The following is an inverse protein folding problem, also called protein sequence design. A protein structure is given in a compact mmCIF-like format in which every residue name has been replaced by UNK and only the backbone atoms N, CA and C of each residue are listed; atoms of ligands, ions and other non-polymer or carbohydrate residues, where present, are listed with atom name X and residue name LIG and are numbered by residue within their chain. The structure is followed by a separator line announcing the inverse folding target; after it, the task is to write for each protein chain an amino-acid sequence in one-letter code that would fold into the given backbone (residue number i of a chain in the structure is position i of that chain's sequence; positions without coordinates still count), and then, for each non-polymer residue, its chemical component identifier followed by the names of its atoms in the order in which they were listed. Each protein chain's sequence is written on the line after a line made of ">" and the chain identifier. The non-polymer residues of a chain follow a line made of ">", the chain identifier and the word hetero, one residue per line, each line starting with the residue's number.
data_IF_251494398000
#
_entry.id   IF_251494398000
#
_cell.length_a   1.000
_cell.length_b   1.000
_cell.length_c   1.000
_cell.angle_alpha   90.00
_cell.angle_beta   90.00
_cell.angle_gamma   90.00
#
_symmetry.space_group_name_H-M   'P 1'
#
loop_
_entity.id
_entity.type
_entity.pdbx_description
1 polymer ?
#
# COMPACT_ATOMS: atom_id res chain seq x y z
N UNK A 1 -8.22 2.39 -10.06
CA UNK A 1 -6.62 1.91 -9.54
C UNK A 1 -5.45 2.99 -9.73
N UNK A 2 -5.40 3.61 -11.14
CA UNK A 2 -4.93 5.27 -11.34
C UNK A 2 -4.86 6.54 -9.93
N UNK A 3 -5.97 6.42 -9.25
CA UNK A 3 -6.51 7.54 -8.38
C UNK A 3 -5.89 6.90 -6.97
N UNK A 4 -5.91 5.87 -6.93
CA UNK A 4 -5.27 5.50 -5.14
C UNK A 4 -3.72 5.62 -5.36
N UNK A 5 -3.34 4.85 -6.21
CA UNK A 5 -1.73 5.24 -6.51
C UNK A 5 -1.22 6.80 -6.97
N UNK A 6 -2.11 8.13 -7.27
CA UNK A 6 -1.98 9.20 -7.30
C UNK A 6 -2.28 9.83 -6.49
N UNK A 7 -3.07 9.36 -4.90
CA UNK A 7 -3.29 9.66 -3.67
C UNK A 7 -1.80 9.13 -2.93
N UNK A 8 -1.50 8.13 -3.40
CA UNK A 8 -0.52 7.42 -2.33
C UNK A 8 0.88 7.93 -3.10
N UNK A 9 1.12 8.55 -3.95
CA UNK A 9 2.17 9.27 -5.27
C UNK A 9 2.21 10.54 -3.70
N UNK A 10 1.10 11.40 -4.28
CA UNK A 10 1.38 12.67 -3.43
C UNK A 10 1.75 12.35 -2.01
N UNK A 11 1.22 11.46 -1.45
CA UNK A 11 1.25 11.62 -0.03
C UNK A 11 2.93 11.32 0.58
N UNK A 12 3.27 10.40 -0.46
CA UNK A 12 4.79 10.06 0.06
C UNK A 12 6.01 11.57 -0.89
N UNK A 13 4.83 11.95 -1.45
CA UNK A 13 5.74 13.16 -1.72
C UNK A 13 5.99 14.23 -0.36
N UNK A 14 4.81 14.59 -0.14
CA UNK A 14 4.58 14.94 0.99
C UNK A 14 5.52 14.47 2.30
N UNK A 15 5.47 13.86 2.72
CA UNK A 15 6.04 12.91 3.77
C UNK A 15 7.78 13.36 3.56
N UNK A 16 8.02 12.69 2.17
CA UNK A 16 9.50 13.08 1.94
C UNK A 16 10.09 14.53 2.25
N UNK A 17 9.32 15.30 1.65
CA UNK A 17 9.32 16.54 1.76
C UNK A 17 9.29 17.63 3.65
N UNK A 18 8.56 16.51 4.02
CA UNK A 18 8.97 16.99 5.67
C UNK A 18 9.84 15.87 6.25
N UNK A 19 10.43 15.88 5.05
CA UNK A 19 12.10 14.94 5.92
C UNK A 19 11.93 13.59 6.17
N UNK A 20 10.81 13.03 6.18
CA UNK A 20 10.30 11.59 6.96
C UNK A 20 10.77 10.70 6.23
N UNK A 21 11.08 9.44 6.47
CA UNK A 21 11.69 7.98 5.92
C UNK A 21 10.50 7.36 5.40
N UNK A 22 10.13 7.07 4.62
CA UNK A 22 8.93 5.89 4.38
C UNK A 22 9.23 4.52 3.23
N UNK A 23 8.72 3.81 4.01
CA UNK A 23 8.43 2.47 3.89
C UNK A 23 7.32 2.05 2.88
N UNK A 24 7.28 1.28 1.91
CA UNK A 24 5.84 0.99 0.94
C UNK A 24 6.16 -0.52 0.84
N UNK A 25 4.85 -1.05 1.01
CA UNK A 25 4.08 -2.47 0.91
C UNK A 25 3.31 -2.28 -0.27
N UNK A 26 3.53 -3.01 -1.09
CA UNK A 26 2.30 -2.89 -2.76
C UNK A 26 1.95 -3.83 -2.59
N UNK A 27 0.23 -3.92 -2.22
CA UNK A 27 -0.76 -5.45 -2.53
C UNK A 27 -1.12 -5.02 -3.87
N UNK A 28 -0.70 -5.90 -5.12
CA UNK A 28 -1.20 -6.30 -5.92
C UNK A 28 0.39 -5.42 -7.03
N UNK A 29 -0.07 -6.20 -8.50
CA UNK A 29 0.79 -5.48 -9.20
C UNK A 29 0.56 -4.43 -10.04
N UNK A 30 -0.78 -3.40 -10.07
CA UNK A 30 -0.59 -2.41 -10.92
C UNK A 30 -0.16 -1.12 -9.74
N UNK A 31 -0.66 -1.04 -8.25
CA UNK A 31 0.01 -0.38 -7.53
C UNK A 31 1.72 -0.14 -7.84
N UNK A 32 2.03 -1.67 -7.62
CA UNK A 32 3.44 -1.46 -7.76
C UNK A 32 4.27 -1.00 -9.50
N UNK A 33 3.53 -1.26 -10.42
CA UNK A 33 3.76 -1.04 -11.52
C UNK A 33 3.71 0.43 -11.66
N UNK A 34 2.68 1.47 -11.11
CA UNK A 34 3.15 2.45 -11.24
C UNK A 34 4.04 3.42 -10.05
N UNK A 35 4.26 2.90 -8.68
CA UNK A 35 4.73 3.60 -7.82
C UNK A 35 6.46 2.88 -8.11
N UNK A 36 6.92 1.68 -8.46
CA UNK A 36 7.93 1.15 -9.02
C UNK A 36 8.80 2.28 -9.46
N UNK A 37 8.82 2.73 -10.54
CA UNK A 37 8.95 3.73 -11.25
C UNK A 37 9.81 4.89 -10.28
N UNK A 38 9.76 5.42 -9.25
CA UNK A 38 9.43 6.89 -8.79
C UNK A 38 10.38 6.37 -7.46
N UNK A 39 9.95 4.90 -6.82
CA UNK A 39 10.01 4.65 -5.85
C UNK A 39 10.90 3.55 -5.37
N UNK A 40 11.11 2.67 -6.37
CA UNK A 40 11.41 1.61 -6.00
C UNK A 40 12.56 1.03 -4.93
N UNK A 41 13.27 2.08 -4.23
CA UNK A 41 14.44 1.99 -3.22
C UNK A 41 13.44 2.04 -1.88
N UNK A 42 12.16 2.25 -1.56
CA UNK A 42 11.38 2.54 -0.52
C UNK A 42 10.51 1.41 -0.50
N UNK A 43 10.34 0.87 -1.79
CA UNK A 43 9.18 -0.24 -1.69
C UNK A 43 10.05 -1.99 -0.62
N UNK A 44 9.77 -1.86 -0.15
CA UNK A 44 10.13 -3.24 1.20
C UNK A 44 9.79 -4.23 0.59
N UNK A 45 8.64 -4.22 -0.18
CA UNK A 45 7.52 -5.72 -0.24
C UNK A 45 6.31 -5.22 -1.22
N UNK A 46 6.55 -6.23 -2.16
CA UNK A 46 5.46 -6.66 -2.84
C UNK A 46 4.63 -7.65 -2.50
N UNK A 47 3.50 -7.70 -2.13
CA UNK A 47 2.04 -9.29 -1.83
C UNK A 47 1.72 -9.35 -3.33
N UNK A 48 1.83 -10.17 -3.83
CA UNK A 48 1.11 -10.71 -4.86
C UNK A 48 -0.63 -11.41 -4.48
N UNK A 49 -1.46 -11.36 -5.32
CA UNK A 49 -2.87 -12.40 -4.70
C UNK A 49 -3.35 -13.19 -5.88
N UNK A 50 -2.64 -12.54 -6.99
CA UNK A 50 -3.13 -13.76 -8.35
C UNK A 50 -3.82 -14.56 -8.32
N UNK A 51 -2.82 -15.61 -7.53
CA UNK A 51 -2.69 -17.01 -7.36
C UNK A 51 -4.33 -17.02 -6.64
N UNK A 52 -4.39 -16.84 -5.62
CA UNK A 52 -5.10 -17.08 -4.68
C UNK A 52 -6.78 -17.00 -5.51
N UNK A 53 -7.30 -18.21 -6.27
CA UNK A 53 -8.45 -17.98 -6.40
C UNK A 53 -9.98 -17.51 -5.85
N UNK A 54 -9.64 -17.34 -4.49
CA UNK A 54 -10.63 -17.23 -3.48
C UNK A 54 -10.02 -16.19 -2.84
N UNK A 55 -10.51 -15.29 -2.67
CA UNK A 55 -9.86 -13.83 -1.44
C UNK A 55 -10.67 -14.26 -0.29
N UNK A 56 -9.80 -15.32 0.48
CA UNK A 56 -10.24 -14.95 2.01
C UNK A 56 -9.13 -14.16 3.03
N UNK A 57 -10.18 -13.84 4.25
CA UNK A 57 -9.82 -13.48 5.49
C UNK A 57 -8.40 -14.14 5.83
N UNK A 58 -7.74 -15.10 5.91
CA UNK A 58 -6.17 -15.30 5.49
C UNK A 58 -5.29 -14.68 4.99
N UNK A 59 -5.53 -14.43 4.00
CA UNK A 59 -4.87 -13.53 3.57
C UNK A 59 -4.68 -12.19 3.90
N UNK A 60 -5.54 -11.43 4.31
CA UNK A 60 -5.87 -10.52 5.13
C UNK A 60 -4.52 -10.38 6.34
N UNK A 61 -4.86 -11.66 7.07
CA UNK A 61 -4.37 -11.68 8.36
C UNK A 61 -2.71 -11.72 7.78
N UNK A 62 -2.44 -12.55 7.25
CA UNK A 62 -1.28 -12.35 6.80
C UNK A 62 -0.39 -11.17 6.46
N UNK A 63 -1.44 -10.19 5.52
CA UNK A 63 -0.78 -9.17 5.84
C UNK A 63 -1.05 -8.25 6.28
N UNK A 64 -1.44 -8.77 7.35
CA UNK A 64 -1.35 -7.44 8.85
C UNK A 64 -0.82 -7.56 9.85
N UNK A 65 -0.57 -9.68 10.14
CA UNK A 65 0.72 -9.84 11.04
C UNK A 65 2.23 -9.01 10.38
N UNK A 66 2.16 -9.26 9.09
CA UNK A 66 3.66 -8.66 8.73
C UNK A 66 3.65 -7.05 9.16
N UNK A 67 2.46 -6.06 8.92
CA UNK A 67 2.38 -4.88 9.09
C UNK A 67 2.46 -4.42 10.85
N UNK A 68 2.17 -5.35 11.51
CA UNK A 68 2.24 -5.66 12.99
C UNK A 68 3.65 -5.34 13.51
N UNK A 69 4.24 -7.27 13.10
CA UNK A 69 5.91 -7.59 12.98
C UNK A 69 6.54 -6.01 12.54
N UNK A 70 6.33 -5.36 11.65
CA UNK A 70 7.47 -4.85 11.21
C UNK A 70 7.23 -3.36 12.40
N UNK A 71 5.98 -3.15 12.74
CA UNK A 71 5.37 -1.95 13.69
C UNK A 71 6.28 -2.26 14.73
N UNK A 72 6.62 -3.82 15.47
CA UNK A 72 7.05 -4.23 17.13
C UNK A 72 9.03 -4.03 16.60
N UNK A 73 9.04 -4.37 15.58
CA UNK A 73 11.09 -4.20 15.11
C UNK A 73 11.29 -2.95 15.54
N UNK A 74 10.38 -1.87 15.54
CA UNK A 74 10.27 -0.06 15.09
C UNK A 74 10.88 0.22 13.74
N UNK A 75 10.37 -0.88 12.73
CA UNK A 75 10.67 -0.57 11.35
C UNK A 75 9.83 1.10 10.59
N UNK A 76 8.73 1.49 11.43
CA UNK A 76 7.68 2.35 11.46
C UNK A 76 7.26 2.67 12.63
N UNK A 77 6.76 4.09 12.52
CA UNK A 77 6.09 4.83 13.79
C UNK A 77 4.44 4.91 13.33
N UNK A 78 4.00 5.34 11.80
CA UNK A 78 3.06 5.48 11.22
C UNK A 78 2.31 4.32 10.07
N UNK A 79 1.44 3.82 10.31
CA UNK A 79 0.86 3.30 9.02
C UNK A 79 -0.22 3.81 8.37
N UNK A 80 -0.05 3.72 7.39
CA UNK A 80 -1.38 4.55 6.56
C UNK A 80 -1.61 3.41 4.75
N UNK A 81 -3.13 3.34 5.41
CA UNK A 81 -3.69 1.95 4.24
C UNK A 81 -4.39 3.16 3.21
N UNK A 82 -3.89 3.13 1.89
CA UNK A 82 -4.48 3.15 1.09
C UNK A 82 -5.48 2.14 0.00
N UNK A 83 -7.20 2.74 -0.13
CA UNK A 83 -7.28 1.63 -0.55
C UNK A 83 -9.04 2.21 -1.35
N UNK A 84 -9.45 1.94 -2.13
CA UNK A 84 -10.37 1.96 -2.80
C UNK A 84 -11.74 1.90 -2.32
N UNK A 85 -12.26 2.21 -1.35
CA UNK A 85 -13.90 2.03 -0.56
C UNK A 85 -14.91 1.87 -1.80
N UNK A 86 -15.45 0.48 -1.95
CA UNK A 86 -16.30 0.30 -2.65
C UNK A 86 -17.66 1.32 -2.01
N UNK A 87 -17.83 2.22 -2.56
CA UNK A 87 -19.15 3.29 -2.66
C UNK A 87 -20.75 2.84 -3.04
N UNK A 88 -20.16 2.58 -4.67
CA UNK A 88 -21.53 2.42 -5.80
C UNK A 88 -20.91 1.56 -6.91
N UNK A 89 -21.71 1.65 -7.65
CA UNK A 89 -21.83 0.60 -9.02
C UNK A 89 -21.02 2.08 -10.21
N UNK A 90 -21.48 3.79 -9.68
CA UNK A 90 -21.42 4.21 -10.32
C UNK A 90 -20.07 5.58 -9.67
N UNK A 91 -19.71 5.31 -8.31
CA UNK A 91 -18.22 6.29 -8.10
C UNK A 91 -17.58 5.43 -6.96
N UNK A 92 -16.26 5.73 -7.24
CA UNK A 92 -15.30 5.25 -6.21
C UNK A 92 -14.66 6.60 -5.84
N UNK A 93 -14.88 6.75 -4.74
CA UNK A 93 -13.51 7.67 -4.45
C UNK A 93 -12.26 7.17 -3.32
N UNK A 94 -11.16 7.31 -3.77
CA UNK A 94 -9.97 6.70 -3.32
C UNK A 94 -9.74 7.32 -1.89
N UNK A 95 -9.46 6.52 -0.64
CA UNK A 95 -9.04 6.56 0.57
C UNK A 95 -7.48 6.70 0.99
#
# INVERSE_FOLDING_TARGET
>A
NSQIARHARDHIRRLLADGKQVKIICVGKKGFDILRRDYAAMIIERVDLREVKTLGFVNADAIARKVIHLFNEGAFDVCTLFYSQFKSVISQVPT
#
